data_IF_907592514088
#
_entry.id   IF_907592514088
#
_cell.length_a   1.000
_cell.length_b   1.000
_cell.length_c   1.000
_cell.angle_alpha   90.00
_cell.angle_beta   90.00
_cell.angle_gamma   90.00
#
_symmetry.space_group_name_H-M   'P 1'
#
loop_
_entity.id
_entity.type
_entity.pdbx_description
1 polymer ?
#
# COMPACT_ATOMS: atom_id res chain seq x y z
N UNK A 1 -10.70 -6.03 5.52
CA UNK A 1 -9.76 -5.54 4.72
C UNK A 1 -9.42 -3.87 3.97
N UNK A 2 -10.59 -3.62 3.74
CA UNK A 2 -10.14 -2.13 3.00
C UNK A 2 -9.65 -1.04 4.57
N UNK A 3 -10.30 -0.82 5.53
CA UNK A 3 -9.05 0.25 6.42
C UNK A 3 -7.73 -0.72 6.17
N UNK A 4 -7.52 -1.68 6.62
CA UNK A 4 -5.89 -2.30 6.24
C UNK A 4 -4.83 -1.93 5.42
N UNK A 5 -5.88 -1.84 3.86
CA UNK A 5 -5.48 -1.11 2.90
C UNK A 5 -4.94 0.43 2.99
N UNK A 6 -5.81 1.12 3.35
CA UNK A 6 -5.49 2.29 3.13
C UNK A 6 -4.09 2.53 4.67
N UNK A 7 -4.85 1.85 5.49
CA UNK A 7 -3.32 2.07 6.53
C UNK A 7 -2.01 1.91 5.87
N UNK A 8 -1.94 0.55 5.43
CA UNK A 8 -0.94 0.42 4.87
C UNK A 8 -0.48 1.27 3.42
N UNK A 9 -1.41 1.94 2.61
CA UNK A 9 -0.98 2.48 1.41
C UNK A 9 -0.83 4.20 2.02
N UNK A 10 -1.03 4.47 3.54
CA UNK A 10 -0.74 5.47 3.91
C UNK A 10 0.60 5.96 4.56
N UNK A 11 0.88 4.80 5.30
CA UNK A 11 1.66 4.85 6.17
C UNK A 11 3.43 4.02 5.26
N UNK A 12 2.98 3.32 4.71
CA UNK A 12 4.27 3.12 3.84
C UNK A 12 4.77 3.41 2.53
N UNK A 13 3.51 4.20 1.49
CA UNK A 13 3.48 4.49 0.62
C UNK A 13 3.86 3.40 -0.66
N UNK A 14 3.69 2.20 -0.40
CA UNK A 14 3.65 0.82 -1.35
C UNK A 14 3.01 1.45 -2.36
N UNK A 15 3.04 0.80 -3.93
CA UNK A 15 2.06 1.03 -4.70
C UNK A 15 0.83 0.42 -4.54
N UNK A 16 -0.28 0.33 -4.70
CA UNK A 16 -1.27 -0.58 -5.05
C UNK A 16 -1.54 -1.96 -4.98
N UNK A 17 -0.35 -2.35 -6.48
CA UNK A 17 -0.34 -3.58 -6.93
C UNK A 17 1.06 -4.16 -5.96
N UNK A 18 1.95 -3.31 -4.74
CA UNK A 18 2.98 -4.23 -4.25
C UNK A 18 2.11 -4.80 -3.12
N UNK A 19 1.34 -3.65 -2.42
CA UNK A 19 0.47 -4.18 -1.25
C UNK A 19 -0.65 -5.42 -1.79
N UNK A 20 -1.06 -5.27 -2.85
CA UNK A 20 -1.98 -6.05 -3.03
C UNK A 20 -1.40 -8.09 -4.07
N UNK A 21 0.12 -7.80 -3.76
CA UNK A 21 0.89 -9.30 -3.60
C UNK A 21 1.25 -9.35 -2.53
N UNK A 22 1.04 -8.34 -1.43
CA UNK A 22 1.71 -9.39 0.05
C UNK A 22 1.32 -10.59 0.34
N UNK A 23 2.06 -11.42 0.98
CA UNK A 23 2.16 -12.85 1.51
C UNK A 23 1.70 -12.78 2.94
N UNK A 24 1.36 -13.79 3.36
CA UNK A 24 1.79 -14.31 4.75
C UNK A 24 3.61 -14.21 5.22
N UNK A 25 3.54 -13.84 6.43
CA UNK A 25 4.38 -14.14 6.79
C UNK A 25 6.20 -13.33 6.00
N UNK A 26 4.90 -11.76 5.80
CA UNK A 26 5.43 -10.36 4.83
C UNK A 26 6.26 -9.54 5.98
N UNK A 27 5.95 -9.44 7.11
CA UNK A 27 7.09 -9.20 8.22
C UNK A 27 8.53 -9.44 8.47
N UNK A 28 9.25 -8.99 8.78
CA UNK A 28 10.58 -9.42 8.98
C UNK A 28 11.30 -8.17 9.59
N UNK A 29 12.04 -8.97 11.14
CA UNK A 29 12.55 -8.17 11.92
C UNK A 29 14.05 -8.19 11.80
N UNK A 30 14.65 -6.54 12.05
CA UNK A 30 16.26 -6.48 11.51
C UNK A 30 16.83 -5.92 12.59
N UNK A 31 17.97 -5.51 12.97
CA UNK A 31 18.67 -5.18 13.32
C UNK A 31 19.27 -3.74 12.55
N UNK A 32 19.22 -2.36 12.84
CA UNK A 32 19.26 -1.06 11.73
C UNK A 32 20.72 -1.35 11.89
N UNK A 33 21.25 -1.18 10.80
CA UNK A 33 22.82 -1.09 10.24
C UNK A 33 23.08 0.30 11.43
N UNK A 34 24.21 0.27 12.28
CA UNK A 34 24.78 1.10 13.64
C UNK A 34 24.21 1.84 14.38
N UNK A 35 22.81 1.71 14.73
CA UNK A 35 22.30 1.41 16.24
C UNK A 35 21.79 0.56 17.23
N UNK A 36 21.80 -0.52 16.49
CA UNK A 36 21.56 -1.81 16.83
C UNK A 36 20.01 -1.85 16.99
N UNK A 37 19.10 -1.25 17.15
CA UNK A 37 17.54 -1.35 17.26
C UNK A 37 16.92 -1.70 16.03
N UNK A 38 16.12 -2.64 16.69
CA UNK A 38 15.44 -3.33 15.58
C UNK A 38 14.10 -2.87 15.21
N UNK A 39 14.37 -3.41 14.09
CA UNK A 39 13.28 -2.31 13.18
C UNK A 39 12.33 -3.94 11.89
N UNK A 40 11.06 -3.25 12.34
CA UNK A 40 10.37 -4.43 11.58
C UNK A 40 9.97 -3.85 10.22
N UNK A 41 10.13 -4.82 9.19
CA UNK A 41 9.87 -4.38 7.56
C UNK A 41 9.28 -5.32 6.98
N UNK A 42 8.13 -4.11 6.20
CA UNK A 42 7.27 -4.85 5.21
C UNK A 42 8.18 -5.78 3.97
N UNK A 43 8.26 -7.05 3.86
CA UNK A 43 8.66 -7.75 2.81
C UNK A 43 7.96 -7.39 1.28
N UNK A 44 7.97 -7.10 0.18
CA UNK A 44 7.41 -7.74 -0.69
C UNK A 44 7.51 -7.07 -2.26
N UNK A 45 7.29 -7.20 -3.44
CA UNK A 45 8.13 -7.45 -4.64
C UNK A 45 7.63 -6.05 -5.48
N UNK A 46 8.45 -5.45 -5.65
CA UNK A 46 8.83 -4.32 -6.79
C UNK A 46 8.57 -4.60 -8.25
N UNK A 47 8.14 -4.40 -9.62
CA UNK A 47 7.82 -5.09 -10.43
C UNK A 47 7.72 -3.84 -11.29
N UNK A 48 7.29 -2.78 -11.13
CA UNK A 48 7.47 -1.74 -12.43
C UNK A 48 8.57 -1.27 -12.88
N UNK A 49 9.44 -0.80 -11.35
CA UNK A 49 10.88 -0.55 -11.61
C UNK A 49 12.10 -1.60 -11.39
N UNK A 50 11.44 -2.58 -11.81
CA UNK A 50 12.52 -3.75 -11.66
C UNK A 50 13.16 -3.88 -13.11
N UNK A 51 14.33 -4.71 -13.30
CA UNK A 51 14.76 -5.08 -14.61
C UNK A 51 14.63 -6.79 -14.25
N UNK A 52 13.97 -7.49 -13.83
CA UNK A 52 13.79 -8.67 -13.60
C UNK A 52 12.57 -8.90 -14.30
N UNK A 53 11.61 -10.13 -14.49
CA UNK A 53 10.28 -10.46 -15.17
C UNK A 53 9.64 -10.71 -13.77
N UNK A 54 10.20 -11.27 -13.05
CA UNK A 54 9.47 -11.70 -11.35
C UNK A 54 9.72 -10.58 -10.23
N UNK A 55 10.36 -8.87 -10.72
CA UNK A 55 10.90 -8.16 -9.37
C UNK A 55 11.86 -8.59 -8.90
N UNK A 56 11.65 -7.32 -8.25
CA UNK A 56 13.12 -7.32 -7.16
C UNK A 56 11.91 -7.15 -5.37
N UNK A 57 13.10 -8.17 -4.51
CA UNK A 57 12.49 -7.83 -3.16
C UNK A 57 12.63 -6.36 -2.72
N UNK A 58 11.95 -5.68 -2.08
CA UNK A 58 12.01 -4.57 -1.19
C UNK A 58 11.62 -4.49 0.18
N UNK A 59 12.13 -3.55 0.88
CA UNK A 59 11.33 -3.47 2.26
C UNK A 59 11.52 -2.07 2.37
N UNK A 60 9.87 -2.36 2.95
CA UNK A 60 9.30 -0.61 3.76
C UNK A 60 9.50 -0.89 4.99
N UNK A 61 9.83 0.29 5.66
CA UNK A 61 9.91 0.42 6.82
C UNK A 61 7.99 -0.06 7.68
N UNK A 62 7.88 -0.50 8.18
CA UNK A 62 6.75 -0.78 9.01
C UNK A 62 6.48 -0.47 10.34
N UNK A 63 5.58 0.95 10.67
CA UNK A 63 4.97 1.13 11.89
C UNK A 63 4.49 0.43 12.17
N UNK A 64 3.95 0.42 14.01
CA UNK A 64 3.23 -0.30 14.69
C UNK A 64 2.05 -0.20 13.95
N UNK A 65 1.14 0.54 13.10
CA UNK A 65 -0.06 0.38 12.67
C UNK A 65 -0.26 -0.28 11.53
N UNK A 66 0.70 -0.24 10.79
CA UNK A 66 0.81 -1.22 9.87
C UNK A 66 1.07 -2.66 9.96
N UNK A 67 1.92 -2.97 11.20
CA UNK A 67 2.39 -5.02 11.87
C UNK A 67 0.84 -4.84 12.13
N UNK A 68 0.05 -4.14 12.44
CA UNK A 68 -1.54 -4.71 13.23
C UNK A 68 -2.30 -4.82 11.94
N UNK A 69 -2.21 -4.16 10.84
CA UNK A 69 -3.36 -4.16 9.99
C UNK A 69 -2.44 -5.59 8.67
N UNK A 70 -1.47 -5.94 8.92
CA UNK A 70 -0.71 -7.52 8.57
C UNK A 70 -1.33 -8.52 9.27
N UNK A 71 -0.83 -8.32 10.46
CA UNK A 71 -1.73 -9.31 11.09
C UNK A 71 -3.28 -9.60 11.34
N UNK A 72 -4.09 -8.19 11.32
CA UNK A 72 -5.35 -8.53 11.04
C UNK A 72 -5.37 -9.34 9.65
N UNK A 73 -5.30 -9.06 8.70
CA UNK A 73 -4.83 -9.48 7.29
C UNK A 73 -4.55 -11.03 7.08
N UNK A 74 -3.82 -11.36 7.88
CA UNK A 74 -3.39 -12.80 7.87
C UNK A 74 -4.14 -13.60 8.25
N UNK A 75 -4.80 -13.29 9.87
CA UNK A 75 -6.16 -13.50 9.99
C UNK A 75 -7.26 -13.46 8.97
N UNK A 76 -7.72 -12.75 9.03
CA UNK A 76 -8.58 -12.39 7.66
C UNK A 76 -8.89 -13.34 6.23
N UNK A 77 -7.42 -13.45 5.85
CA UNK A 77 -7.71 -14.27 4.67
C UNK A 77 -7.02 -16.07 5.09
N UNK A 78 -6.66 -15.79 5.88
CA UNK A 78 -6.48 -17.72 6.76
C UNK A 78 -7.55 -18.65 5.83
N UNK A 79 -9.12 -18.32 6.03
CA UNK A 79 -9.90 -19.15 5.42
C UNK A 79 -9.77 -19.63 4.13
N UNK A 80 -9.61 -18.35 3.23
CA UNK A 80 -9.51 -18.33 1.63
C UNK A 80 -7.98 -18.66 1.48
N UNK A 81 -6.83 -18.71 1.86
CA UNK A 81 -5.87 -19.29 1.62
C UNK A 81 -5.40 -20.85 2.18
N UNK A 82 -6.05 -21.56 3.46
CA UNK A 82 -6.63 -22.65 3.69
C UNK A 82 -7.15 -23.30 2.07
N UNK A 83 -8.17 -23.30 1.61
CA UNK A 83 -9.23 -23.04 1.04
C UNK A 83 -8.36 -23.09 -0.47
N UNK A 84 -7.73 -21.97 -0.97
CA UNK A 84 -6.82 -21.99 -2.02
C UNK A 84 -5.66 -22.65 -2.08
N UNK A 85 -5.23 -22.60 -1.31
CA UNK A 85 -3.61 -23.24 -1.26
C UNK A 85 -2.70 -21.90 -1.59
N UNK A 86 -3.13 -20.53 -1.89
CA UNK A 86 -2.63 -19.21 -1.99
C UNK A 86 -1.99 -18.68 -0.94
N UNK A 87 -0.75 -18.06 -1.03
CA UNK A 87 -0.58 -17.29 0.08
C UNK A 87 -0.58 -15.77 0.15
N UNK A 88 -1.35 -15.26 -0.63
CA UNK A 88 -1.88 -13.71 -0.65
C UNK A 88 -2.58 -13.45 0.64
N UNK A 89 -2.59 -11.78 0.74
CA UNK A 89 -3.09 -12.15 1.90
C UNK A 89 -4.45 -11.11 1.12
N UNK A 90 -4.23 -10.83 0.19
CA UNK A 90 -5.93 -9.94 -0.61
C UNK A 90 -6.42 -11.02 -1.33
N UNK A 91 -7.40 -11.52 -0.70
CA UNK A 91 -7.60 -12.69 -1.35
C UNK A 91 -9.59 -12.97 -1.28
N UNK A 92 -10.44 -13.01 -2.37
CA UNK A 92 -11.49 -13.02 -2.50
C UNK A 92 -12.12 -14.34 -3.19
N UNK A 93 -13.42 -14.54 -3.35
CA UNK A 93 -14.25 -15.95 -3.86
C UNK A 93 -14.59 -15.11 -5.11
N UNK A 94 -14.75 -15.27 -6.43
CA UNK A 94 -15.35 -15.56 -7.67
C UNK A 94 -16.56 -15.70 -7.51
N UNK A 95 -17.24 -14.61 -8.19
CA UNK A 95 -19.28 -14.57 -8.03
C UNK A 95 -19.78 -14.68 -6.88
N UNK A 96 -21.03 -14.27 -7.47
CA UNK A 96 -21.81 -14.12 -6.25
C UNK A 96 -22.88 -14.89 -7.60
N UNK A 97 -22.17 -16.41 -7.16
CA UNK A 97 -22.55 -17.53 -8.06
C UNK A 97 -23.69 -18.64 -7.23
N UNK A 98 -24.94 -18.77 -8.26
CA UNK A 98 -25.85 -20.12 -7.32
C UNK A 98 -25.07 -21.07 -7.37
N UNK A 99 -24.12 -20.94 -7.17
CA UNK A 99 -23.16 -22.31 -6.63
C UNK A 99 -23.92 -22.77 -5.26
N UNK A 100 -24.40 -23.77 -4.96
CA UNK A 100 -24.93 -24.08 -3.45
C UNK A 100 -23.86 -24.54 -2.17
N UNK A 101 -22.63 -24.32 -3.07
CA UNK A 101 -21.28 -24.69 -1.92
C UNK A 101 -20.66 -24.04 -1.92
N UNK A 102 -20.16 -22.54 -0.99
CA UNK A 102 -18.95 -21.47 -1.25
C UNK A 102 -17.64 -22.16 -1.68
N UNK A 103 -17.03 -23.81 -1.01
CA UNK A 103 -16.29 -24.36 -1.60
C UNK A 103 -15.83 -24.28 -2.82
N UNK A 104 -16.66 -24.36 -3.82
CA UNK A 104 -16.78 -24.58 -4.91
C UNK A 104 -16.20 -23.13 -5.95
N UNK A 105 -16.29 -21.61 -5.37
CA UNK A 105 -15.62 -20.63 -5.70
C UNK A 105 -14.93 -20.45 -5.99
N UNK A 106 -14.50 -20.07 -7.08
CA UNK A 106 -12.16 -19.95 -7.39
C UNK A 106 -11.78 -18.93 -6.46
N UNK A 107 -10.88 -18.73 -6.09
CA UNK A 107 -10.00 -18.19 -5.26
C UNK A 107 -9.56 -16.88 -5.53
N UNK A 108 -9.67 -15.76 -6.35
CA UNK A 108 -8.14 -14.82 -6.61
C UNK A 108 -8.18 -13.64 -5.88
N UNK A 109 -6.62 -13.40 -6.14
CA UNK A 109 -6.42 -11.60 -5.84
C UNK A 109 -6.78 -10.70 -6.15
N UNK A 110 -7.57 -9.97 -4.96
CA UNK A 110 -8.24 -8.79 -5.56
C UNK A 110 -6.99 -7.88 -6.22
N UNK A 111 -7.70 -6.90 -7.23
CA UNK A 111 -7.16 -6.11 -8.13
C UNK A 111 -7.43 -4.46 -7.13
N UNK A 112 -6.33 -3.56 -8.34
CA UNK A 112 -6.64 -2.20 -7.33
C UNK A 112 -8.00 -1.92 -7.95
N UNK A 113 -8.59 -2.12 -8.94
CA UNK A 113 -9.96 -0.97 -9.54
C UNK A 113 -10.88 -1.87 -8.56
N UNK A 114 -10.72 -3.27 -8.28
CA UNK A 114 -11.70 -3.39 -7.16
C UNK A 114 -11.75 -2.73 -6.02
N UNK A 115 -10.35 -2.24 -5.34
CA UNK A 115 -10.05 -1.75 -4.06
C UNK A 115 -10.92 -0.19 -4.79
N UNK A 116 -10.57 0.47 -5.44
CA UNK A 116 -10.94 1.42 -5.62
C UNK A 116 -12.68 1.65 -5.78
N UNK A 117 -13.48 0.52 -6.34
CA UNK A 117 -14.91 0.48 -5.91
C UNK A 117 -15.56 0.26 -4.46
N UNK A 118 -14.71 -0.52 -3.72
CA UNK A 118 -14.92 -0.76 -2.13
C UNK A 118 -14.63 -0.05 -1.73
N UNK A 119 -13.44 1.07 -1.74
CA UNK A 119 -13.18 2.35 -1.15
C UNK A 119 -14.43 3.42 -1.05
N UNK A 120 -14.88 3.92 -2.34
CA UNK A 120 -15.89 4.57 -2.34
C UNK A 120 -17.22 4.18 -2.30
N UNK A 121 -17.66 2.25 -2.44
CA UNK A 121 -18.54 2.31 -2.14
C UNK A 121 -19.27 2.05 -0.30
N UNK A 122 -18.14 1.68 0.39
CA UNK A 122 -18.15 0.95 1.31
C UNK A 122 -17.39 2.14 2.17
N UNK A 123 -16.16 1.81 2.21
CA UNK A 123 -15.19 2.94 3.53
C UNK A 123 -15.61 4.54 3.19
N UNK A 124 -15.86 4.97 2.00
CA UNK A 124 -15.86 6.79 2.19
C UNK A 124 -17.29 6.81 2.90
N UNK A 125 -18.50 6.24 2.40
CA UNK A 125 -19.24 6.19 3.38
C UNK A 125 -19.41 6.10 4.47
N UNK A 126 -19.15 4.63 5.22
CA UNK A 126 -18.86 4.88 6.54
C UNK A 126 -18.05 5.66 7.63
N UNK A 127 -17.07 6.03 6.92
CA UNK A 127 -16.18 7.27 7.31
C UNK A 127 -16.99 8.78 7.30
N UNK A 128 -18.14 8.49 6.82
CA UNK A 128 -18.88 9.95 6.57
C UNK A 128 -17.42 11.00 5.80
N UNK A 129 -16.81 10.89 5.12
CA UNK A 129 -16.06 11.94 4.65
C UNK A 129 -16.56 13.10 3.84
N UNK A 130 -16.09 14.73 4.57
CA UNK A 130 -16.22 15.94 4.00
C UNK A 130 -15.93 15.82 2.59
N UNK A 131 -17.32 16.73 1.87
CA UNK A 131 -17.55 17.15 0.66
C UNK A 131 -16.05 17.77 0.23
N UNK A 132 -15.95 17.61 -0.61
CA UNK A 132 -14.25 18.12 -1.33
C UNK A 132 -15.03 18.96 -3.31
N UNK A 133 -14.89 20.14 -3.12
CA UNK A 133 -14.78 20.77 -4.13
C UNK A 133 -16.67 21.05 -4.70
N UNK A 134 -17.35 20.66 -3.65
CA UNK A 134 -19.00 20.48 -3.73
C UNK A 134 -19.41 19.32 -4.24
N UNK A 135 -18.89 17.80 -4.13
CA UNK A 135 -19.27 16.60 -4.02
C UNK A 135 -18.41 15.79 -2.68
N UNK A 136 -18.66 14.47 -3.41
CA UNK A 136 -18.28 13.14 -2.19
C UNK A 136 -17.25 13.04 -2.38
N UNK A 137 -15.98 13.46 -1.58
CA UNK A 137 -14.17 12.55 -1.83
C UNK A 137 -14.60 11.29 -2.52
N UNK A 138 -13.41 11.28 -3.86
CA UNK A 138 -13.46 10.10 -4.35
C UNK A 138 -12.24 9.62 -4.07
N UNK A 139 -12.08 8.39 -3.38
CA UNK A 139 -10.72 7.62 -2.82
C UNK A 139 -10.49 7.11 -4.14
N UNK A 140 -9.00 7.16 -4.81
CA UNK A 140 -7.90 6.04 -5.19
C UNK A 140 -6.91 5.50 -4.53
N UNK A 141 -6.73 4.15 -5.09
CA UNK A 141 -5.64 3.89 -4.50
C UNK A 141 -4.28 4.40 -4.55
N UNK A 142 -3.72 5.25 -5.78
CA UNK A 142 -2.71 6.05 -5.70
C UNK A 142 -2.79 7.06 -4.57
N UNK A 143 -3.73 7.84 -4.32
CA UNK A 143 -3.50 8.80 -3.29
C UNK A 143 -2.87 8.70 -1.97
N UNK A 144 -2.63 7.18 -1.32
CA UNK A 144 -2.19 6.90 -0.04
C UNK A 144 -0.11 7.11 -0.78
N UNK A 145 -0.45 6.81 -1.85
CA UNK A 145 1.62 7.01 -2.06
C UNK A 145 1.87 8.06 -2.44
N UNK A 146 1.23 9.51 -2.91
CA UNK A 146 1.36 10.90 -3.03
C UNK A 146 0.71 11.29 -1.76
N UNK A 147 0.24 11.11 -1.03
CA UNK A 147 -0.10 11.82 0.32
C UNK A 147 1.40 11.39 1.43
N UNK A 148 1.72 10.28 1.55
CA UNK A 148 3.02 9.55 2.36
C UNK A 148 4.59 10.46 1.42
N UNK A 149 4.43 10.47 -0.08
CA UNK A 149 5.58 11.01 -0.36
C UNK A 149 5.79 12.68 -0.02
N UNK A 150 4.71 13.44 -0.06
CA UNK A 150 4.05 14.73 0.50
C UNK A 150 4.62 14.91 1.79
N UNK A 151 3.73 14.05 2.58
CA UNK A 151 4.13 14.32 4.15
C UNK A 151 5.49 13.91 4.61
N UNK A 152 6.66 13.19 3.66
CA UNK A 152 8.13 12.93 4.29
C UNK A 152 8.97 14.05 3.88
N UNK A 153 8.56 14.21 2.76
CA UNK A 153 9.34 15.00 1.69
C UNK A 153 9.10 16.86 2.54
N UNK A 154 7.89 17.05 2.70
CA UNK A 154 7.80 18.91 3.23
C UNK A 154 8.57 18.48 5.16
N UNK A 155 8.86 17.62 5.64
CA UNK A 155 9.59 17.08 6.66
C UNK A 155 10.73 17.59 7.08
N UNK A 156 11.72 16.29 5.85
CA UNK A 156 12.76 16.30 5.78
C UNK A 156 13.16 16.44 3.94
N UNK A 157 13.54 17.62 3.97
CA UNK A 157 14.31 17.69 2.45
C UNK A 157 15.58 16.92 2.25
N UNK A 158 16.28 16.88 3.37
CA UNK A 158 17.45 15.99 3.19
C UNK A 158 17.45 14.63 2.95
N UNK A 159 16.32 14.26 3.65
CA UNK A 159 16.44 12.97 3.27
C UNK A 159 15.24 12.22 1.97
N UNK A 160 15.22 13.04 0.79
CA UNK A 160 14.83 12.53 -0.51
C UNK A 160 15.75 11.56 -0.99
N UNK A 161 16.69 11.11 -0.72
CA UNK A 161 17.49 9.80 -1.19
C UNK A 161 17.34 8.88 -0.15
N UNK A 162 16.70 8.94 0.93
CA UNK A 162 16.18 7.66 1.90
C UNK A 162 14.57 7.14 1.28
N UNK A 163 13.89 8.60 1.10
CA UNK A 163 12.74 8.13 0.46
C UNK A 163 12.68 7.73 -1.05
N UNK A 164 13.78 7.95 -1.50
CA UNK A 164 13.81 7.66 -3.22
C UNK A 164 13.84 6.18 -3.11
N UNK A 165 14.96 5.89 -1.65
CA UNK A 165 14.91 4.51 -1.51
C UNK A 165 13.81 3.87 -1.01
N UNK A 166 13.11 4.14 -0.25
CA UNK A 166 12.12 3.63 0.15
C UNK A 166 10.53 3.79 -0.66
N UNK A 167 10.94 4.62 -1.53
CA UNK A 167 10.02 4.45 -2.35
C UNK A 167 10.31 3.68 -3.69
N UNK A 168 11.50 2.92 -3.76
CA UNK A 168 11.78 1.60 -4.62
C UNK A 168 11.91 2.51 -6.79
N UNK A 169 12.43 4.15 -6.13
CA UNK A 169 12.17 4.74 -7.41
C UNK A 169 13.36 4.98 -7.82
N UNK A 170 13.82 4.22 -9.47
CA UNK A 170 15.37 4.55 -9.80
C UNK A 170 15.32 5.61 -10.11
N UNK A 171 14.91 6.76 -10.65
CA UNK A 171 15.31 7.88 -10.64
C UNK A 171 15.11 9.04 -9.39
N UNK A 172 16.03 9.81 -9.23
CA UNK A 172 15.64 11.24 -8.20
C UNK A 172 14.49 11.56 -9.06
N UNK A 173 14.52 11.89 -10.12
CA UNK A 173 13.63 12.94 -11.02
C UNK A 173 12.08 12.77 -10.41
N UNK A 174 11.85 10.82 -10.67
CA UNK A 174 10.75 10.42 -10.30
C UNK A 174 9.97 11.02 -8.24
N UNK A 175 11.01 11.11 -8.01
CA UNK A 175 10.77 11.74 -6.19
C UNK A 175 10.76 13.09 -6.30
N UNK A 176 11.53 13.70 -7.08
CA UNK A 176 11.09 15.36 -7.37
C UNK A 176 9.74 15.95 -7.84
N UNK A 177 9.44 15.09 -9.17
CA UNK A 177 8.12 15.24 -9.13
C UNK A 177 7.24 15.02 -8.49
N UNK A 178 6.95 14.14 -7.72
CA UNK A 178 6.28 13.71 -6.72
C UNK A 178 6.27 14.68 -5.40
N UNK A 179 7.08 15.45 -5.35
CA UNK A 179 7.11 16.44 -4.49
C UNK A 179 6.91 17.60 -4.59
N UNK A 180 7.42 18.44 -5.86
CA UNK A 180 7.64 19.80 -6.24
C UNK A 180 6.52 20.08 -7.58
N UNK A 181 6.15 19.11 -7.83
CA UNK A 181 5.19 18.90 -9.09
C UNK A 181 3.42 19.92 -9.54
N UNK A 182 3.17 20.06 -8.10
CA UNK A 182 1.78 20.55 -7.95
C UNK A 182 1.29 21.49 -7.33
N UNK A 183 2.95 21.96 -6.21
CA UNK A 183 2.36 23.25 -5.41
C UNK A 183 3.02 24.38 -5.64
N UNK A 184 2.16 25.14 -6.78
CA UNK A 184 2.60 26.66 -6.92
C UNK A 184 2.83 27.27 -5.22
N UNK A 185 2.23 27.18 -4.36
CA UNK A 185 2.85 27.86 -3.09
C UNK A 185 4.64 27.45 -2.39
N UNK A 186 4.75 26.31 -3.29
CA UNK A 186 6.06 26.20 -2.62
C UNK A 186 7.03 27.00 -3.55
N UNK A 187 6.82 27.11 -4.47
CA UNK A 187 7.48 27.71 -5.54
C UNK A 187 7.70 29.25 -4.90
N UNK A 188 6.59 29.80 -4.84
CA UNK A 188 6.84 30.95 -4.03
C UNK A 188 7.45 31.64 -2.71
N UNK A 189 7.64 30.43 -2.19
CA UNK A 189 8.44 30.46 -0.84
C UNK A 189 10.23 30.42 -1.23
N UNK A 190 10.53 30.02 -2.30
CA UNK A 190 12.14 29.93 -2.74
C UNK A 190 12.76 31.05 -3.49
N UNK A 191 11.77 32.14 -3.68
CA UNK A 191 12.19 33.69 -4.09
C UNK A 191 11.71 34.55 -3.01
#
# INVERSE_FOLDING_TARGET
GDACFVVIAYLVGARASEILRLEEGCLERRAADGDGEEHVYLVGTITKTSLTEHGDVHRWLAPEPVQRAIHILERLSAPLRELSGKRNLWLHQLGRGRSPLPTMMPVARLRSPMVNIRLNERLAPFLALPEHQGGTWHLTTYQGRKTFSRFIGRRDRTGLTALQRHLGHVHRAMTDRAYVGTDFELAQLID
#
